data_IF_019079640830
#
_entry.id   IF_019079640830
#
_cell.length_a   1.000
_cell.length_b   1.000
_cell.length_c   1.000
_cell.angle_alpha   90.00
_cell.angle_beta   90.00
_cell.angle_gamma   90.00
#
_symmetry.space_group_name_H-M   'P 1'
#
loop_
_entity.id
_entity.type
_entity.pdbx_description
1 polymer ?
#
# COMPACT_ATOMS: atom_id res chain seq x y z
N UNK A 1 23.38 10.69 31.59
CA UNK A 1 22.84 10.85 30.34
C UNK A 1 22.82 11.82 30.13
N UNK A 2 23.32 13.10 29.33
CA UNK A 2 22.55 14.54 29.38
C UNK A 2 21.16 14.67 28.42
N UNK A 3 20.59 15.57 28.24
CA UNK A 3 19.29 15.60 27.64
C UNK A 3 20.07 15.81 26.06
N UNK A 4 20.70 16.50 25.72
CA UNK A 4 21.28 16.57 24.11
C UNK A 4 22.18 14.81 24.15
N UNK A 5 22.19 14.32 24.48
CA UNK A 5 22.73 12.78 24.22
C UNK A 5 21.54 11.78 23.87
N UNK A 6 20.29 12.19 24.72
CA UNK A 6 18.85 11.34 24.83
C UNK A 6 18.61 11.99 23.00
N UNK A 7 18.69 13.70 22.86
CA UNK A 7 18.16 13.98 21.53
C UNK A 7 19.18 13.59 20.24
N UNK A 8 20.31 13.24 20.85
CA UNK A 8 20.65 12.26 19.41
C UNK A 8 20.57 10.87 19.08
N UNK A 9 20.46 10.42 20.23
CA UNK A 9 19.97 9.20 20.18
C UNK A 9 18.91 9.19 19.82
N UNK A 10 17.59 9.97 19.78
CA UNK A 10 16.15 10.02 19.29
C UNK A 10 16.26 10.31 17.95
N UNK A 11 17.04 10.95 17.23
CA UNK A 11 18.08 11.47 16.28
C UNK A 11 17.97 10.42 15.01
N UNK A 12 18.88 9.38 15.44
CA UNK A 12 18.96 8.05 14.76
C UNK A 12 18.47 6.92 14.56
N UNK A 13 17.09 7.07 15.59
CA UNK A 13 16.09 6.24 14.89
C UNK A 13 15.04 6.24 14.27
N UNK A 14 15.08 5.35 13.02
CA UNK A 14 14.05 5.04 11.82
C UNK A 14 13.10 4.71 12.52
N UNK A 15 12.22 5.08 12.19
CA UNK A 15 10.24 4.87 12.26
C UNK A 15 9.88 4.21 11.41
N UNK A 16 8.85 2.92 11.59
CA UNK A 16 8.11 2.34 10.41
C UNK A 16 6.86 2.12 10.94
N UNK A 17 5.83 2.10 10.48
CA UNK A 17 4.43 1.49 10.51
C UNK A 17 4.14 0.16 10.33
N UNK A 18 3.73 -1.03 11.38
CA UNK A 18 4.05 -2.19 11.02
C UNK A 18 2.29 -2.59 10.74
N UNK A 19 2.10 -3.59 9.85
CA UNK A 19 1.47 -4.03 9.32
C UNK A 19 1.47 -5.23 8.95
N UNK A 20 -0.17 -6.79 8.96
CA UNK A 20 0.43 -7.61 8.91
C UNK A 20 -0.13 -8.08 7.09
N UNK A 21 0.51 -9.36 6.62
CA UNK A 21 0.40 -10.13 5.69
C UNK A 21 0.20 -11.43 5.46
N UNK A 22 -1.22 -11.64 5.76
CA UNK A 22 -0.85 -13.66 6.01
C UNK A 22 -0.72 -13.87 7.62
N UNK A 23 -0.47 -12.83 8.79
CA UNK A 23 -0.02 -13.64 9.30
C UNK A 23 1.30 -13.15 9.84
N UNK A 24 1.92 -12.64 9.19
CA UNK A 24 3.48 -12.14 9.24
C UNK A 24 3.28 -10.70 8.96
N UNK A 25 4.55 -10.41 9.95
CA UNK A 25 4.80 -8.82 10.03
C UNK A 25 5.49 -8.48 9.35
N UNK A 26 5.41 -7.57 8.60
CA UNK A 26 5.76 -6.86 7.81
C UNK A 26 5.72 -5.12 8.05
N UNK A 27 6.62 -4.19 7.72
CA UNK A 27 7.20 -2.62 8.04
C UNK A 27 7.31 -2.04 6.74
N UNK A 28 7.63 -1.25 7.20
CA UNK A 28 7.91 -0.16 5.89
C UNK A 28 7.84 1.45 6.62
N UNK A 29 9.20 2.26 6.16
CA UNK A 29 9.25 3.53 6.60
C UNK A 29 8.21 4.50 6.60
N UNK A 30 8.25 5.27 8.06
CA UNK A 30 7.04 6.03 8.18
C UNK A 30 7.28 7.83 7.24
N UNK A 31 8.47 7.37 6.73
CA UNK A 31 8.89 8.62 6.22
C UNK A 31 7.85 8.59 4.36
N UNK A 32 7.35 7.36 4.10
CA UNK A 32 6.96 6.91 2.94
C UNK A 32 5.32 6.63 2.95
N UNK A 33 4.73 6.47 4.28
CA UNK A 33 3.58 6.64 4.55
C UNK A 33 2.72 8.53 4.67
N UNK A 34 1.77 8.43 3.83
CA UNK A 34 0.72 9.80 4.08
C UNK A 34 -0.27 9.31 5.34
N UNK A 35 -0.88 8.27 4.83
CA UNK A 35 -2.02 8.14 5.44
C UNK A 35 -2.61 7.05 5.55
N UNK A 36 -3.22 6.48 6.75
CA UNK A 36 -3.91 4.63 6.96
C UNK A 36 -5.19 5.03 6.73
N UNK A 37 -6.26 4.51 5.84
CA UNK A 37 -7.59 4.34 5.63
C UNK A 37 -8.39 3.14 5.76
N UNK A 38 -9.47 2.99 6.26
CA UNK A 38 -10.36 1.45 6.69
C UNK A 38 -10.82 1.29 5.21
N UNK A 39 -10.90 -0.16 5.11
CA UNK A 39 -11.02 -0.45 3.45
C UNK A 39 -12.27 0.28 3.00
N UNK A 40 -11.73 0.53 1.70
CA UNK A 40 -12.72 1.47 1.07
C UNK A 40 -12.89 0.74 -0.37
N UNK A 41 -14.02 0.83 -0.65
CA UNK A 41 -14.52 0.23 -1.94
C UNK A 41 -13.42 0.36 -3.13
N UNK A 42 -12.54 -0.50 -3.71
CA UNK A 42 -12.21 -0.12 -5.17
C UNK A 42 -13.15 -0.35 -6.04
N UNK A 43 -12.52 0.81 -7.24
CA UNK A 43 -13.27 0.36 -8.58
C UNK A 43 -11.97 -0.46 -9.21
N UNK A 44 -12.72 -1.32 -9.72
CA UNK A 44 -11.75 -2.48 -10.96
C UNK A 44 -11.55 -1.50 -12.08
N UNK A 45 -10.46 -1.51 -12.35
CA UNK A 45 -10.07 -1.05 -13.71
C UNK A 45 -10.09 -2.68 -14.78
N UNK A 46 -10.42 -2.09 -16.19
CA UNK A 46 -9.96 -3.81 -17.14
C UNK A 46 -9.08 -3.60 -17.62
N UNK A 47 -8.33 -4.14 -17.86
CA UNK A 47 -7.03 -4.83 -18.26
C UNK A 47 -6.02 -4.91 -17.55
N UNK A 48 -6.24 -4.33 -16.11
CA UNK A 48 -5.24 -4.57 -15.10
C UNK A 48 -4.21 -5.68 -14.88
N UNK A 49 -3.47 -5.44 -14.32
CA UNK A 49 -2.88 -7.09 -13.88
C UNK A 49 -3.26 -7.34 -12.29
N UNK A 50 -3.08 -8.48 -12.14
CA UNK A 50 -4.33 -8.98 -10.91
C UNK A 50 -3.37 -8.17 -9.94
N UNK A 51 -2.35 -7.92 -9.34
CA UNK A 51 -1.77 -7.23 -8.10
C UNK A 51 -2.74 -6.02 -7.86
N UNK A 52 -2.78 -5.37 -9.14
CA UNK A 52 -3.85 -3.94 -9.00
C UNK A 52 -4.91 -4.30 -9.33
N UNK A 53 -5.33 -4.13 -7.44
CA UNK A 53 -6.84 -4.19 -6.64
C UNK A 53 -8.25 -3.38 -8.06
N UNK A 54 -7.53 -2.36 -8.14
CA UNK A 54 -8.05 -1.18 -9.04
C UNK A 54 -7.55 0.35 -8.34
N UNK A 55 -8.55 1.00 -8.50
CA UNK A 55 -8.67 2.56 -8.03
C UNK A 55 -9.54 3.09 -6.74
N UNK A 56 -9.14 4.09 -6.30
CA UNK A 56 -10.24 4.68 -5.37
C UNK A 56 -9.79 5.98 -5.24
N UNK A 57 -11.12 6.57 -5.00
CA UNK A 57 -10.74 7.92 -5.00
C UNK A 57 -11.16 9.12 -3.56
N UNK A 58 -9.26 9.45 -3.06
CA UNK A 58 -9.35 10.52 -2.15
C UNK A 58 -9.05 11.90 -2.43
N UNK A 59 -10.12 12.43 -1.81
CA UNK A 59 -10.51 14.11 -2.07
C UNK A 59 -10.41 14.50 -3.49
N UNK A 60 -10.61 13.48 -4.34
CA UNK A 60 -10.94 13.87 -5.86
C UNK A 60 -9.52 13.66 -6.36
N UNK A 61 -8.60 13.17 -6.00
CA UNK A 61 -7.80 12.42 -6.57
C UNK A 61 -7.96 10.95 -6.76
N UNK A 62 -7.58 9.90 -8.29
CA UNK A 62 -7.51 8.91 -8.07
C UNK A 62 -6.37 8.25 -7.78
N UNK A 63 -6.48 7.28 -6.93
CA UNK A 63 -5.23 6.73 -6.33
C UNK A 63 -5.61 5.15 -6.80
N UNK A 64 -4.30 4.56 -7.40
CA UNK A 64 -4.30 3.20 -7.79
C UNK A 64 -3.91 2.16 -6.25
N UNK A 65 -4.90 1.08 -6.18
CA UNK A 65 -4.24 0.26 -4.68
C UNK A 65 -3.88 -0.87 -5.18
N UNK A 66 -2.96 -1.37 -4.91
CA UNK A 66 -2.51 -2.70 -5.11
C UNK A 66 -2.31 -3.97 -3.89
N UNK A 67 -2.30 -4.97 -3.91
CA UNK A 67 -2.37 -6.24 -3.18
C UNK A 67 -1.05 -6.40 -3.07
N UNK A 68 -0.90 -6.23 -1.80
CA UNK A 68 0.61 -6.59 -1.06
C UNK A 68 0.56 -8.07 -1.34
N UNK A 69 -0.29 -8.77 -0.65
CA UNK A 69 -0.35 -10.11 -0.25
C UNK A 69 0.00 -10.70 -2.11
N UNK A 70 -0.65 -10.12 -2.93
CA UNK A 70 -0.74 -10.81 -4.32
C UNK A 70 0.32 -10.60 -4.78
N UNK A 71 1.62 -9.45 -4.42
CA UNK A 71 2.33 -9.03 -5.25
C UNK A 71 3.67 -9.62 -4.56
N UNK A 72 3.61 -10.21 -3.41
CA UNK A 72 4.70 -11.05 -2.70
C UNK A 72 4.30 -12.62 -2.83
N UNK A 73 3.44 -13.04 -3.38
CA UNK A 73 3.32 -14.20 -3.75
C UNK A 73 2.84 -14.74 -2.72
N UNK A 74 2.07 -14.37 -1.53
CA UNK A 74 1.19 -14.83 -0.63
C UNK A 74 -0.50 -14.59 -0.72
N UNK A 75 -0.84 -14.51 -2.21
CA UNK A 75 -2.03 -14.75 -2.41
C UNK A 75 -2.74 -13.63 -2.17
N UNK A 76 -4.23 -13.82 -2.90
CA UNK A 76 -4.81 -12.29 -2.72
C UNK A 76 -5.61 -12.20 -1.23
N UNK A 77 -5.49 -10.82 -0.64
CA UNK A 77 -6.31 -10.43 -0.10
C UNK A 77 -7.66 -10.52 0.20
N UNK A 78 -8.57 -11.21 1.12
CA UNK A 78 -10.03 -10.94 1.35
C UNK A 78 -10.12 -10.06 2.39
N UNK A 79 -10.69 -8.64 1.87
CA UNK A 79 -11.12 -7.89 2.96
C UNK A 79 -11.99 -8.30 4.27
N UNK A 80 -11.44 -8.28 4.84
CA UNK A 80 -12.34 -8.21 6.70
C UNK A 80 -12.33 -7.03 7.32
N UNK A 81 -13.10 -7.21 8.63
CA UNK A 81 -12.91 -5.59 9.28
C UNK A 81 -11.97 -4.99 9.49
N UNK A 82 -10.41 -5.44 9.60
CA UNK A 82 -9.32 -5.22 9.73
C UNK A 82 -8.68 -5.12 9.42
N UNK A 83 -8.95 -5.02 7.47
CA UNK A 83 -8.47 -4.59 6.23
C UNK A 83 -8.53 -3.38 6.04
N UNK A 84 -7.12 -2.34 5.61
CA UNK A 84 -6.83 -1.19 5.62
C UNK A 84 -6.20 -0.71 3.85
N UNK A 85 -6.25 0.08 4.42
CA UNK A 85 -5.69 0.89 2.82
C UNK A 85 -4.32 1.91 3.30
N UNK A 86 -2.76 1.17 3.66
CA UNK A 86 -1.81 2.16 3.58
C UNK A 86 -1.26 2.90 2.36
N UNK A 87 -1.65 4.66 2.62
CA UNK A 87 -1.47 5.64 1.35
C UNK A 87 -0.07 5.55 1.29
N UNK A 88 0.64 4.84 0.82
CA UNK A 88 2.09 5.45 0.33
C UNK A 88 2.60 6.57 -0.62
N UNK A 89 4.02 7.04 -0.33
CA UNK A 89 4.25 7.99 -1.47
C UNK A 89 5.85 7.12 -2.49
N UNK A 90 5.62 6.83 -3.43
CA UNK A 90 6.81 6.06 -4.02
C UNK A 90 7.14 7.06 -5.34
N UNK A 91 8.37 6.54 -5.51
CA UNK A 91 9.28 7.54 -6.32
C UNK A 91 9.09 6.43 -7.79
N UNK A 92 8.86 7.46 -8.66
CA UNK A 92 8.69 7.19 -10.22
C UNK A 92 9.31 7.97 -11.17
N UNK A 93 10.88 7.58 -10.97
CA UNK A 93 11.80 8.49 -11.70
C UNK A 93 12.29 9.85 -11.21
N UNK A 94 11.77 10.80 -11.25
CA UNK A 94 11.73 12.26 -10.37
C UNK A 94 10.31 12.42 -9.96
N UNK A 95 9.49 11.96 -10.07
CA UNK A 95 8.26 12.25 -9.65
C UNK A 95 7.40 11.49 -8.41
N UNK A 96 7.36 12.00 -7.39
CA UNK A 96 6.17 11.54 -6.99
C UNK A 96 4.89 10.99 -6.82
N UNK A 97 4.71 9.58 -6.19
CA UNK A 97 3.27 9.14 -6.89
C UNK A 97 2.34 8.47 -5.88
N UNK A 98 1.10 8.98 -4.98
CA UNK A 98 0.26 8.23 -4.08
C UNK A 98 0.25 6.82 -4.96
N UNK A 99 0.62 5.81 -3.93
CA UNK A 99 -0.47 4.39 -4.09
C UNK A 99 -1.26 4.23 -2.90
N UNK A 100 -2.25 3.30 -2.97
CA UNK A 100 -2.74 2.28 -1.48
C UNK A 100 -2.29 1.06 -1.73
N UNK A 101 -1.36 0.37 -0.81
CA UNK A 101 -1.11 -0.66 -0.25
C UNK A 101 -1.96 -1.26 0.46
N UNK A 102 -2.97 -2.34 -0.09
CA UNK A 102 -3.46 -3.21 0.63
C UNK A 102 -3.04 -4.31 2.04
N UNK A 103 -3.65 -4.35 3.07
CA UNK A 103 -3.02 -5.01 3.97
C UNK A 103 -4.08 -5.45 5.23
N UNK A 104 -3.39 -6.28 5.49
CA UNK A 104 -4.47 -7.42 6.19
C UNK A 104 -5.15 -6.47 7.66
N UNK A 105 -3.94 -6.03 8.18
CA UNK A 105 -4.07 -4.53 9.84
C UNK A 105 -2.66 -4.07 9.43
N UNK A 106 -3.29 -3.13 10.04
CA UNK A 106 -2.09 -2.03 10.47
C UNK A 106 -2.23 -2.52 12.07
N UNK A 107 -1.29 -2.21 12.55
CA UNK A 107 -0.37 -2.51 13.61
C UNK A 107 -0.21 -1.11 14.41
N UNK A 108 1.29 -0.76 14.49
CA UNK A 108 2.13 0.14 15.23
C UNK A 108 2.94 0.96 14.57
N UNK A 109 2.90 1.90 15.01
CA UNK A 109 4.52 1.88 14.41
C UNK A 109 5.92 2.08 15.90
N UNK A 110 6.83 1.59 15.02
CA UNK A 110 7.67 1.56 15.91
C UNK A 110 8.97 1.97 15.44
N UNK A 111 10.38 2.11 16.34
CA UNK A 111 11.71 3.06 16.07
C UNK A 111 12.26 1.99 16.22
N UNK A 112 13.58 1.42 15.06
CA UNK A 112 14.21 0.81 15.17
C UNK A 112 15.32 1.67 15.14
N UNK A 113 16.74 0.92 16.00
CA UNK A 113 18.45 1.42 15.69
C UNK A 113 18.77 0.80 14.19
N UNK A 114 19.24 1.00 13.52
CA UNK A 114 20.14 0.86 12.52
C UNK A 114 20.84 -0.75 12.80
N UNK A 115 21.34 -0.70 14.25
CA UNK A 115 22.00 -2.45 14.77
C UNK A 115 20.69 -3.41 14.70
N UNK A 116 19.39 -2.62 14.70
CA UNK A 116 18.40 -3.83 14.85
C UNK A 116 18.17 -4.61 13.84
N UNK A 117 18.26 -3.80 12.13
CA UNK A 117 17.91 -3.94 10.93
C UNK A 117 18.99 -4.82 10.76
N UNK A 118 18.87 -6.43 10.34
CA UNK A 118 19.57 -7.29 9.79
C UNK A 118 19.37 -7.60 8.17
N UNK A 119 20.37 -7.50 7.33
CA UNK A 119 20.28 -7.87 5.88
C UNK A 119 19.43 -8.98 5.51
N UNK A 120 18.48 -8.33 4.27
CA UNK A 120 17.94 -9.81 3.97
C UNK A 120 18.24 -10.97 3.68
N UNK A 121 17.26 -12.42 4.26
CA UNK A 121 17.92 -13.68 4.22
C UNK A 121 18.30 -13.93 2.95
N UNK A 122 19.45 -14.42 2.81
CA UNK A 122 19.81 -15.37 1.36
C UNK A 122 19.16 -16.66 1.45
N UNK A 123 17.81 -16.72 0.92
CA UNK A 123 16.86 -17.64 0.93
C UNK A 123 17.27 -17.88 -0.48
N UNK A 124 17.90 -19.62 -0.58
CA UNK A 124 18.50 -20.02 -1.50
C UNK A 124 17.21 -20.73 -2.75
N UNK A 125 16.44 -20.03 -2.86
CA UNK A 125 15.29 -19.89 -3.97
C UNK A 125 15.45 -18.59 -4.85
N UNK A 126 15.33 -18.49 -5.53
CA UNK A 126 14.75 -17.02 -6.69
C UNK A 126 13.88 -16.45 -6.25
N UNK A 127 13.39 -16.50 -4.88
CA UNK A 127 12.29 -15.07 -4.84
C UNK A 127 13.31 -13.90 -4.75
N UNK A 128 12.47 -12.92 -6.04
CA UNK A 128 13.06 -11.85 -5.99
C UNK A 128 13.02 -10.60 -4.77
N UNK A 129 13.78 -10.89 -3.77
CA UNK A 129 13.90 -10.24 -2.36
C UNK A 129 14.25 -8.74 -2.74
N UNK A 130 14.25 -7.91 -4.22
CA UNK A 130 14.40 -6.93 -4.72
C UNK A 130 13.65 -5.71 -3.46
N UNK A 131 12.47 -5.98 -3.31
CA UNK A 131 11.66 -5.16 -2.18
C UNK A 131 11.93 -5.30 -0.62
N UNK A 132 12.68 -6.21 -0.56
CA UNK A 132 13.31 -6.70 1.07
C UNK A 132 14.38 -5.89 1.51
N UNK A 133 14.31 -4.29 2.42
CA UNK A 133 15.19 -4.10 2.85
C UNK A 133 16.22 -4.67 3.80
N UNK A 134 15.57 -5.02 4.40
CA UNK A 134 16.38 -6.22 5.98
C UNK A 134 15.20 -6.62 6.47
N UNK A 135 15.84 -7.07 7.97
CA UNK A 135 14.85 -7.72 8.76
C UNK A 135 14.88 -6.83 10.22
N UNK A 136 13.60 -6.04 10.86
CA UNK A 136 13.81 -6.03 11.67
C UNK A 136 13.90 -6.59 13.19
N UNK A 137 14.14 -6.56 14.01
CA UNK A 137 14.02 -7.07 15.39
C UNK A 137 13.31 -6.43 16.46
N UNK A 138 12.23 -6.99 16.58
CA UNK A 138 11.71 -6.37 17.50
C UNK A 138 11.48 -7.27 18.51
N UNK A 139 11.67 -7.54 20.24
CA UNK A 139 11.49 -8.27 21.25
C UNK A 139 12.60 -9.63 20.71
N UNK A 140 11.41 -11.27 20.48
CA UNK A 140 11.90 -12.22 20.60
C UNK A 140 11.37 -12.20 18.61
N UNK A 141 10.69 -11.49 18.17
CA UNK A 141 10.14 -11.74 16.66
C UNK A 141 10.89 -10.92 15.59
N UNK A 142 10.93 -11.43 14.37
CA UNK A 142 11.45 -10.81 12.98
C UNK A 142 10.26 -10.10 12.49
N UNK A 143 10.74 -9.08 12.20
CA UNK A 143 9.58 -8.26 10.92
C UNK A 143 10.45 -7.86 9.63
N UNK A 144 9.91 -8.24 8.66
CA UNK A 144 10.29 -7.55 7.45
C UNK A 144 9.80 -6.03 6.86
N UNK A 145 11.35 -5.96 6.77
CA UNK A 145 11.37 -4.32 6.02
C UNK A 145 11.08 -3.71 5.08
N UNK A 146 10.34 -3.59 4.90
CA UNK A 146 10.05 -3.68 2.65
C UNK A 146 10.49 -2.67 2.30
N UNK A 147 11.13 -1.87 1.30
CA UNK A 147 11.35 -0.92 0.24
C UNK A 147 10.27 -1.08 -0.87
N UNK A 148 8.94 -0.06 -0.50
CA UNK A 148 8.15 0.14 -0.94
C UNK A 148 8.61 0.60 -2.66
N UNK A 149 9.49 1.70 -2.76
CA UNK A 149 9.76 1.86 -4.17
C UNK A 149 10.35 0.68 -5.01
N UNK A 150 10.89 -0.26 -4.29
CA UNK A 150 10.88 -1.37 -5.15
C UNK A 150 9.91 -2.43 -5.04
N UNK A 151 9.23 -2.55 -4.87
CA UNK A 151 7.15 -3.41 -4.93
C UNK A 151 6.80 -3.49 -6.02
N UNK A 152 6.88 -2.20 -6.88
CA UNK A 152 7.31 -2.64 -8.35
C UNK A 152 8.10 -2.47 -9.38
N UNK A 153 7.98 -3.08 -10.38
CA UNK A 153 8.51 -3.26 -11.55
C UNK A 153 8.72 -1.91 -12.29
N UNK A 154 9.43 -1.37 -13.45
CA UNK A 154 9.60 -0.03 -13.88
C UNK A 154 8.28 -0.34 -15.06
N UNK A 155 8.07 -1.46 -15.58
CA UNK A 155 6.90 -2.02 -16.33
C UNK A 155 5.13 -1.80 -15.58
N UNK A 156 5.52 -2.01 -14.54
CA UNK A 156 4.59 -2.38 -13.33
C UNK A 156 4.23 -0.54 -13.01
N UNK A 157 5.19 -0.23 -12.91
CA UNK A 157 5.20 1.68 -12.77
C UNK A 157 4.68 2.29 -13.58
N UNK A 158 4.74 1.55 -14.71
CA UNK A 158 4.21 2.40 -16.09
C UNK A 158 2.73 2.50 -16.06
N UNK A 159 2.16 0.96 -15.90
CA UNK A 159 1.10 0.59 -15.63
C UNK A 159 0.37 1.37 -14.67
N UNK A 160 0.75 1.66 -13.92
CA UNK A 160 0.19 3.14 -12.53
C UNK A 160 0.51 4.26 -12.99
N UNK A 161 1.00 4.50 -13.67
CA UNK A 161 1.25 5.96 -13.92
C UNK A 161 -0.11 6.36 -14.80
N UNK A 162 -0.24 5.45 -16.22
CA UNK A 162 -1.36 5.72 -17.19
C UNK A 162 -2.34 5.64 -16.36
N UNK A 163 -2.89 4.50 -15.29
CA UNK A 163 -4.05 4.99 -14.51
C UNK A 163 -4.17 6.43 -13.50
N UNK A 164 -3.21 6.89 -13.55
CA UNK A 164 -3.39 8.01 -12.92
C UNK A 164 -3.53 8.77 -13.35
N UNK A 165 -3.11 9.34 -15.12
CA UNK A 165 -3.17 10.34 -16.13
C UNK A 165 -4.46 10.14 -16.70
N UNK A 166 -5.34 9.19 -16.90
CA UNK A 166 -6.40 7.98 -16.78
C UNK A 166 -7.67 9.16 -16.23
N UNK A 167 -7.66 10.28 -17.40
CA UNK A 167 -8.32 11.99 -16.91
C UNK A 167 -9.70 11.43 -15.65
N UNK A 168 -9.66 12.38 -14.80
CA UNK A 168 -11.22 12.51 -14.23
C UNK A 168 -12.58 12.36 -15.10
N UNK A 169 -12.21 13.16 -16.43
CA UNK A 169 -13.32 12.84 -17.44
C UNK A 169 -13.86 11.61 -17.50
N UNK A 170 -13.02 10.22 -17.14
CA UNK A 170 -13.77 8.94 -17.83
C UNK A 170 -13.92 8.68 -16.24
N UNK A 171 -13.91 9.23 -15.41
CA UNK A 171 -14.88 8.59 -14.54
C UNK A 171 -15.59 9.04 -13.75
N UNK A 172 -15.48 10.72 -14.11
CA UNK A 172 -17.11 11.06 -13.78
C UNK A 172 -17.90 10.89 -15.23
N UNK A 173 -17.42 10.20 -15.97
CA UNK A 173 -18.82 9.57 -16.98
C UNK A 173 -19.45 8.29 -16.30
N UNK A 174 -18.64 7.50 -16.17
CA UNK A 174 -18.87 6.00 -15.41
C UNK A 174 -19.81 6.30 -13.83
N UNK A 175 -19.39 6.84 -12.97
CA UNK A 175 -20.56 7.73 -11.92
C UNK A 175 -21.59 8.13 -12.52
N UNK A 176 -21.83 9.21 -13.46
CA UNK A 176 -23.17 9.38 -13.66
C UNK A 176 -23.78 8.26 -14.73
N UNK A 177 -23.29 7.22 -15.11
CA UNK A 177 -23.87 5.98 -15.82
C UNK A 177 -24.51 5.31 -14.65
N UNK A 178 -23.59 4.76 -13.49
CA UNK A 178 -24.19 3.94 -12.51
C UNK A 178 -25.27 4.90 -11.65
N UNK A 179 -24.71 5.99 -11.06
CA UNK A 179 -26.25 7.02 -10.51
C UNK A 179 -27.57 6.83 -11.73
N UNK A 180 -27.31 7.19 -12.89
CA UNK A 180 -28.46 6.90 -13.85
C UNK A 180 -29.19 5.93 -13.77
N UNK A 181 -28.51 4.41 -13.43
CA UNK A 181 -29.23 3.27 -13.87
C UNK A 181 -29.95 2.67 -12.42
N UNK A 182 -29.08 3.45 -11.41
CA UNK A 182 -29.74 3.06 -9.83
C UNK A 182 -31.22 4.12 -9.86
N UNK A 183 -31.52 5.71 -10.56
CA UNK A 183 -32.19 6.18 -10.40
C UNK A 183 -33.41 5.41 -11.29
N UNK A 184 -32.81 5.17 -12.24
CA UNK A 184 -33.97 4.05 -13.05
C UNK A 184 -34.98 3.10 -12.76
N UNK A 185 -33.96 2.27 -12.24
CA UNK A 185 -34.53 0.94 -11.59
C UNK A 185 -35.03 1.30 -10.08
N UNK A 186 -34.96 2.19 -9.62
CA UNK A 186 -35.85 2.57 -8.62
C UNK A 186 -37.17 3.40 -8.90
N UNK A 187 -37.23 4.11 -9.99
CA UNK A 187 -38.39 4.57 -10.77
C UNK A 187 -39.32 3.16 -11.40
N UNK A 188 -38.57 2.12 -11.97
CA UNK A 188 -39.54 1.28 -12.14
C UNK A 188 -40.13 0.23 -11.11
N UNK A 189 -39.27 0.20 -10.05
CA UNK A 189 -39.91 -0.82 -8.95
C UNK A 189 -41.21 0.06 -8.35
N UNK A 190 -41.25 1.28 -8.12
CA UNK A 190 -41.84 2.47 -7.94
C UNK A 190 -43.36 2.34 -8.57
N UNK A 191 -43.31 1.92 -10.43
CA UNK A 191 -44.51 2.00 -10.56
C UNK A 191 -44.92 0.35 -11.18
N UNK A 192 -44.66 -0.49 -10.60
CA UNK A 192 -45.02 -2.09 -10.67
C UNK A 192 -46.05 -2.12 -8.86
#
# INVERSE_FOLDING_TARGET
MNAEQIKETMADLDQYLTFTLDNEVFAINISKVREVLDFLTITKVPGMPDFLRGVINIRGNVVPVIDLRYKLGMGVIEPSVDTCIVIVEIMIGDDITSMGALADSVREVIALEPAQILPPPKLGINIDNQFIKGMGRQDDKFLMILDIDRVLTANEISLVRTTNDASISDIDVIDNIIDSKETQNLAEEALA
#
